data_IF_831191602122
#
_entry.id   IF_831191602122
#
_cell.length_a   1.000
_cell.length_b   1.000
_cell.length_c   1.000
_cell.angle_alpha   90.00
_cell.angle_beta   90.00
_cell.angle_gamma   90.00
#
_symmetry.space_group_name_H-M   'P 1'
#
loop_
_entity.id
_entity.type
_entity.pdbx_description
1 polymer ?
#
# COMPACT_ATOMS: atom_id res chain seq x y z
N UNK A 1 2.76 -7.91 90.59
CA UNK A 1 2.13 -8.39 88.96
C UNK A 1 3.28 -9.00 87.97
N UNK A 2 3.20 -10.19 88.70
CA UNK A 2 2.14 -11.24 88.04
C UNK A 2 2.56 -11.24 86.19
N UNK A 3 3.33 -12.60 85.91
CA UNK A 3 3.45 -12.74 84.97
C UNK A 3 2.76 -14.17 84.68
N UNK A 4 1.72 -14.21 84.13
CA UNK A 4 0.52 -15.18 83.79
C UNK A 4 1.06 -16.09 82.90
N UNK A 5 1.32 -17.41 83.79
CA UNK A 5 1.80 -18.78 82.96
C UNK A 5 0.11 -19.34 82.56
N UNK A 6 0.10 -18.85 81.05
CA UNK A 6 -0.64 -20.23 80.00
C UNK A 6 -0.67 -21.30 79.99
N UNK A 7 -1.54 -22.21 80.44
CA UNK A 7 -1.64 -23.90 80.60
C UNK A 7 -2.20 -23.82 79.87
N UNK A 8 -2.51 -24.67 78.70
CA UNK A 8 -3.23 -25.19 78.27
C UNK A 8 -2.88 -26.41 76.56
N UNK A 9 -2.70 -26.97 76.69
CA UNK A 9 -2.38 -28.21 75.41
C UNK A 9 -2.04 -29.41 75.72
N UNK A 10 -1.97 -30.14 76.66
CA UNK A 10 -2.39 -31.87 76.73
C UNK A 10 -3.04 -32.44 75.74
N UNK A 11 -2.17 -32.52 74.32
CA UNK A 11 -2.52 -33.77 73.46
C UNK A 11 -1.46 -34.89 73.37
N UNK A 12 -2.19 -35.40 74.27
CA UNK A 12 -2.02 -37.51 73.90
C UNK A 12 -2.37 -37.48 72.29
N UNK A 13 -1.00 -38.79 72.03
CA UNK A 13 -1.54 -39.42 70.90
C UNK A 13 -0.50 -40.38 71.09
N UNK A 14 -0.50 -41.57 71.88
CA UNK A 14 0.40 -42.65 71.42
C UNK A 14 0.09 -43.28 69.91
N UNK A 15 1.71 -43.52 69.79
CA UNK A 15 1.84 -43.75 68.64
C UNK A 15 3.54 -44.98 68.17
N UNK A 16 3.91 -45.72 69.12
CA UNK A 16 4.45 -46.41 68.49
C UNK A 16 5.99 -46.42 68.13
N UNK A 17 6.79 -46.67 68.97
CA UNK A 17 8.24 -47.69 68.86
C UNK A 17 8.71 -47.06 67.66
N UNK A 18 9.96 -46.15 67.73
CA UNK A 18 11.23 -47.07 68.01
C UNK A 18 12.19 -45.92 68.55
N UNK A 19 12.87 -46.52 69.27
CA UNK A 19 13.90 -45.84 69.83
C UNK A 19 15.28 -46.12 69.57
N UNK A 20 15.24 -44.20 68.57
CA UNK A 20 16.66 -43.54 68.44
C UNK A 20 17.37 -43.00 69.63
N UNK A 21 18.41 -43.83 70.31
CA UNK A 21 19.11 -43.63 71.50
C UNK A 21 19.94 -42.63 70.97
N UNK A 22 20.10 -41.58 70.72
CA UNK A 22 21.56 -41.12 69.87
C UNK A 22 22.47 -41.67 70.98
N UNK A 23 23.86 -42.50 70.01
CA UNK A 23 24.60 -42.58 70.66
C UNK A 23 25.74 -41.31 70.81
N UNK A 24 25.64 -40.64 71.24
CA UNK A 24 26.87 -39.49 71.16
C UNK A 24 28.39 -40.56 71.59
N UNK A 25 28.87 -40.97 70.71
CA UNK A 25 30.27 -41.72 70.71
C UNK A 25 31.43 -40.13 71.11
N UNK A 26 31.63 -40.62 72.31
CA UNK A 26 33.11 -39.39 72.41
C UNK A 26 34.42 -40.38 72.12
N UNK A 27 35.00 -40.03 71.13
CA UNK A 27 35.96 -40.36 70.87
C UNK A 27 37.20 -39.41 71.91
N UNK A 28 37.70 -40.70 72.70
CA UNK A 28 38.88 -40.43 73.31
C UNK A 28 39.80 -40.02 72.45
N UNK A 29 40.50 -38.39 72.92
CA UNK A 29 41.39 -38.12 72.02
C UNK A 29 42.34 -38.35 72.83
N UNK A 30 43.32 -39.69 72.39
CA UNK A 30 44.41 -40.03 72.86
C UNK A 30 45.48 -39.07 72.82
N UNK A 31 46.15 -38.34 73.94
CA UNK A 31 46.57 -37.43 74.27
C UNK A 31 48.16 -37.99 73.42
N UNK A 32 48.46 -37.60 72.15
CA UNK A 32 49.19 -37.49 71.38
C UNK A 32 50.12 -36.58 71.89
N UNK A 33 51.47 -36.58 72.68
CA UNK A 33 52.32 -35.17 73.05
C UNK A 33 52.43 -34.07 71.91
N UNK A 34 51.72 -33.57 71.97
CA UNK A 34 51.53 -32.19 71.38
C UNK A 34 52.77 -31.21 71.84
N UNK A 35 53.71 -31.10 71.06
CA UNK A 35 55.30 -30.35 71.65
C UNK A 35 54.70 -29.00 71.73
N UNK A 36 54.50 -29.15 73.38
CA UNK A 36 54.24 -28.25 74.64
C UNK A 36 55.24 -27.06 74.32
N UNK A 37 54.60 -26.19 72.47
CA UNK A 37 55.46 -24.75 72.78
C UNK A 37 55.08 -24.04 73.72
N UNK A 38 55.87 -23.76 74.99
CA UNK A 38 55.40 -22.76 76.19
C UNK A 38 55.39 -21.36 75.72
N UNK A 39 54.60 -21.09 75.04
CA UNK A 39 54.48 -19.62 75.15
C UNK A 39 54.50 -18.76 76.42
N UNK A 40 55.08 -17.61 76.63
CA UNK A 40 55.17 -17.07 78.06
C UNK A 40 54.10 -16.07 77.45
N UNK A 41 53.07 -15.63 78.85
CA UNK A 41 51.99 -14.90 79.03
C UNK A 41 52.16 -13.51 78.49
N UNK A 42 53.26 -12.54 78.55
CA UNK A 42 53.70 -11.64 77.17
C UNK A 42 53.71 -11.80 76.28
N UNK A 43 54.33 -12.68 75.79
CA UNK A 43 54.27 -12.91 74.19
C UNK A 43 52.50 -13.33 73.54
N UNK A 44 51.56 -13.89 74.21
CA UNK A 44 50.25 -13.92 73.91
C UNK A 44 49.52 -13.10 74.19
N UNK A 45 49.88 -12.06 75.26
CA UNK A 45 49.45 -10.53 75.55
C UNK A 45 49.84 -9.64 74.03
N UNK A 46 50.87 -9.78 73.95
CA UNK A 46 51.23 -9.05 73.16
C UNK A 46 50.27 -9.18 71.25
N UNK A 47 50.88 -10.62 71.02
CA UNK A 47 50.02 -11.15 70.38
C UNK A 47 48.37 -10.99 70.14
N UNK A 48 47.65 -10.87 71.01
CA UNK A 48 46.23 -10.03 71.29
C UNK A 48 46.17 -9.17 71.00
N UNK A 49 47.33 -7.88 71.54
CA UNK A 49 46.84 -6.72 71.11
C UNK A 49 47.21 -6.02 69.79
N UNK A 50 48.07 -6.81 69.11
CA UNK A 50 48.19 -6.89 68.04
C UNK A 50 47.10 -7.16 66.87
N UNK A 51 46.67 -8.91 67.30
CA UNK A 51 45.48 -9.16 66.13
C UNK A 51 44.57 -8.24 66.69
N UNK A 52 44.26 -7.53 67.45
CA UNK A 52 42.53 -7.00 68.03
C UNK A 52 42.97 -5.42 67.03
N UNK A 53 43.95 -5.06 67.41
CA UNK A 53 44.57 -3.47 66.79
C UNK A 53 44.04 -4.29 65.05
N UNK A 54 45.01 -4.84 64.50
CA UNK A 54 44.70 -5.59 62.95
C UNK A 54 43.02 -6.25 62.60
N UNK A 55 42.25 -6.35 63.72
CA UNK A 55 40.99 -6.66 63.62
C UNK A 55 40.40 -5.30 63.15
N UNK A 56 40.06 -4.16 64.36
CA UNK A 56 39.73 -2.84 64.29
C UNK A 56 40.06 -2.27 62.71
N UNK A 57 41.56 -2.40 62.39
CA UNK A 57 41.55 -1.72 61.16
C UNK A 57 40.63 -2.39 59.62
N UNK A 58 40.73 -3.62 60.04
CA UNK A 58 39.82 -4.62 58.97
C UNK A 58 38.74 -3.94 59.09
N UNK A 59 37.90 -3.48 59.99
CA UNK A 59 36.69 -3.35 60.44
C UNK A 59 36.40 -1.90 59.81
N UNK A 60 37.33 -1.45 60.20
CA UNK A 60 36.76 0.18 59.29
C UNK A 60 36.91 0.11 58.25
N UNK A 61 38.26 -0.90 57.28
CA UNK A 61 38.37 -0.63 55.67
C UNK A 61 36.72 -1.20 55.15
N UNK A 62 36.35 -2.23 56.04
CA UNK A 62 35.26 -3.28 55.37
C UNK A 62 34.05 -2.07 55.39
N UNK A 63 33.90 -0.78 57.04
CA UNK A 63 32.78 -0.12 56.84
C UNK A 63 33.31 0.93 55.39
N UNK A 64 34.42 1.13 54.99
CA UNK A 64 34.49 1.98 53.79
C UNK A 64 34.08 1.40 52.45
N UNK A 65 34.53 0.40 52.16
CA UNK A 65 34.13 -0.72 51.13
C UNK A 65 32.85 -1.12 51.04
N UNK A 66 31.78 -1.09 52.08
CA UNK A 66 30.70 -1.07 52.23
C UNK A 66 29.21 0.20 51.41
N UNK A 67 30.11 1.57 51.82
CA UNK A 67 29.68 2.46 51.39
C UNK A 67 30.26 2.95 50.05
N UNK A 68 31.42 2.65 49.39
CA UNK A 68 31.82 2.19 48.11
C UNK A 68 31.11 1.49 47.26
N UNK A 69 30.19 0.48 47.40
CA UNK A 69 29.45 -0.91 47.51
C UNK A 69 28.63 -0.02 47.11
N UNK A 70 27.60 0.71 48.15
CA UNK A 70 26.42 1.39 47.62
C UNK A 70 26.42 2.42 46.88
N UNK A 71 27.72 3.32 46.65
CA UNK A 71 27.48 4.07 45.67
C UNK A 71 28.10 3.39 44.05
N UNK A 72 28.34 2.75 44.25
CA UNK A 72 28.54 1.61 42.96
C UNK A 72 27.34 1.35 42.48
N UNK A 73 26.70 0.58 43.39
CA UNK A 73 25.14 0.28 43.29
C UNK A 73 24.13 1.09 42.67
N UNK A 74 24.17 2.29 43.13
CA UNK A 74 23.17 3.95 42.68
C UNK A 74 23.37 3.96 41.18
N UNK A 75 24.99 4.28 41.04
CA UNK A 75 25.73 4.21 39.58
C UNK A 75 25.18 3.28 38.61
N UNK A 76 25.20 1.89 38.78
CA UNK A 76 25.14 1.24 37.94
C UNK A 76 23.40 0.99 37.76
N UNK A 77 22.34 1.36 38.52
CA UNK A 77 21.10 2.01 38.82
C UNK A 77 20.77 2.29 37.33
N UNK A 78 21.11 4.51 37.63
CA UNK A 78 21.02 5.61 36.91
C UNK A 78 21.57 4.99 35.85
N UNK A 79 22.97 4.31 35.53
CA UNK A 79 23.37 3.53 33.97
C UNK A 79 22.65 3.14 33.11
N UNK A 80 21.78 1.77 34.63
CA UNK A 80 20.71 1.42 33.50
C UNK A 80 19.33 2.31 33.01
N UNK A 81 18.95 3.14 33.52
CA UNK A 81 18.12 3.93 33.42
C UNK A 81 18.17 4.63 32.32
N UNK A 82 19.33 4.97 32.03
CA UNK A 82 20.08 6.30 31.16
C UNK A 82 20.00 4.97 29.23
N UNK A 83 20.47 3.67 29.82
CA UNK A 83 20.79 3.15 28.67
C UNK A 83 19.45 2.48 28.75
N UNK A 84 18.41 2.69 29.48
CA UNK A 84 16.68 1.99 28.43
C UNK A 84 16.29 3.57 27.92
N UNK A 85 16.94 4.63 27.92
CA UNK A 85 16.12 5.63 27.43
C UNK A 85 16.62 5.58 25.94
N UNK A 86 17.83 5.41 26.01
CA UNK A 86 18.73 5.15 24.64
C UNK A 86 18.33 4.60 23.85
N UNK A 87 17.71 3.26 24.12
CA UNK A 87 17.05 1.98 23.78
C UNK A 87 15.66 2.45 22.86
N UNK A 88 14.81 2.85 23.90
CA UNK A 88 13.55 3.73 23.53
C UNK A 88 13.94 4.84 22.47
N UNK A 89 14.87 6.04 22.54
CA UNK A 89 15.37 6.89 21.14
C UNK A 89 15.83 6.01 20.21
N UNK A 90 16.39 4.90 20.08
CA UNK A 90 17.17 3.97 19.17
C UNK A 90 15.99 3.58 17.90
N UNK A 91 14.76 3.03 19.10
CA UNK A 91 13.66 2.39 18.52
C UNK A 91 12.67 3.41 18.01
N UNK A 92 12.51 4.65 18.54
CA UNK A 92 11.80 5.90 17.96
C UNK A 92 12.59 6.22 16.57
N UNK A 93 13.86 6.30 16.71
CA UNK A 93 14.31 6.82 15.00
C UNK A 93 14.41 5.59 14.21
N UNK A 94 14.01 4.38 14.34
CA UNK A 94 13.94 3.34 13.59
C UNK A 94 12.58 3.47 12.92
N UNK A 95 11.53 3.79 13.66
CA UNK A 95 10.57 3.90 13.31
C UNK A 95 10.20 5.05 12.01
N UNK A 96 10.93 6.35 12.66
CA UNK A 96 11.06 6.93 12.14
C UNK A 96 11.66 7.47 10.48
N UNK A 97 13.08 6.40 10.33
CA UNK A 97 13.98 5.95 9.22
C UNK A 97 12.39 5.36 8.71
N UNK A 98 11.91 4.08 8.87
CA UNK A 98 11.02 3.22 7.87
C UNK A 98 9.85 4.24 7.57
N UNK A 99 9.00 5.45 8.30
CA UNK A 99 8.50 6.06 7.65
C UNK A 99 8.61 6.88 6.45
N UNK A 100 10.28 7.25 6.60
CA UNK A 100 10.76 8.56 5.86
C UNK A 100 11.00 7.47 4.45
N UNK A 101 11.45 5.97 4.55
CA UNK A 101 11.57 5.34 3.55
C UNK A 101 10.56 4.87 2.89
N UNK A 102 9.16 4.43 3.56
CA UNK A 102 7.97 4.51 2.55
C UNK A 102 7.60 5.78 1.65
N UNK A 103 7.43 6.57 2.21
CA UNK A 103 7.22 8.36 1.47
C UNK A 103 8.92 8.53 0.34
N UNK A 104 9.26 7.91 0.67
CA UNK A 104 10.61 8.31 -0.42
C UNK A 104 10.32 7.42 -1.72
N UNK A 105 9.85 6.17 -1.39
CA UNK A 105 9.13 5.02 -2.51
C UNK A 105 8.15 5.53 -2.68
N UNK A 106 7.28 6.23 -2.39
CA UNK A 106 5.90 6.67 -2.54
C UNK A 106 6.11 7.66 -3.79
N UNK A 107 7.04 8.66 -3.01
CA UNK A 107 7.30 10.07 -4.40
C UNK A 107 8.16 9.65 -5.43
N UNK A 108 9.17 8.36 -5.52
CA UNK A 108 9.51 7.81 -6.65
C UNK A 108 8.24 7.08 -7.35
N UNK A 109 7.43 6.65 -7.38
CA UNK A 109 6.38 5.83 -7.81
C UNK A 109 5.36 7.29 -8.05
N UNK A 110 4.93 8.34 -7.74
CA UNK A 110 4.31 9.77 -8.31
C UNK A 110 5.50 10.49 -9.63
N UNK A 111 6.52 10.31 -9.29
CA UNK A 111 7.48 11.06 -10.00
C UNK A 111 6.85 10.14 -11.42
N UNK A 112 7.08 8.79 -11.70
CA UNK A 112 6.81 7.85 -12.79
C UNK A 112 5.32 8.24 -13.32
N UNK A 113 4.67 8.27 -12.02
CA UNK A 113 3.02 8.33 -12.80
C UNK A 113 3.31 9.86 -13.36
N UNK A 114 3.81 10.87 -13.21
CA UNK A 114 4.05 12.24 -13.47
C UNK A 114 4.16 12.22 -15.15
N UNK A 115 5.47 11.61 -15.30
CA UNK A 115 6.13 11.80 -16.15
C UNK A 115 5.83 10.50 -17.60
N UNK A 116 4.66 9.93 -16.89
CA UNK A 116 3.52 8.84 -18.09
C UNK A 116 2.71 10.14 -18.05
N UNK A 117 2.00 11.06 -17.13
CA UNK A 117 1.07 11.90 -17.56
C UNK A 117 1.41 12.76 -18.33
N UNK A 118 2.50 12.92 -18.11
CA UNK A 118 2.86 14.59 -19.01
C UNK A 118 3.05 13.88 -20.77
N UNK A 119 3.70 12.41 -20.90
CA UNK A 119 3.71 12.00 -21.87
C UNK A 119 2.43 12.01 -22.70
N UNK A 120 0.96 11.57 -22.07
CA UNK A 120 0.24 11.40 -22.20
C UNK A 120 -0.93 12.85 -23.03
N UNK A 121 -0.46 13.59 -21.89
CA UNK A 121 -0.80 15.22 -22.19
C UNK A 121 -0.02 15.81 -23.68
N UNK A 122 1.38 15.72 -23.83
CA UNK A 122 1.82 15.73 -24.55
C UNK A 122 1.07 15.47 -26.14
N UNK A 123 0.79 14.20 -26.10
CA UNK A 123 0.17 13.43 -27.59
C UNK A 123 -1.01 14.08 -27.59
N UNK A 124 -1.93 14.81 -26.69
CA UNK A 124 -3.32 14.75 -26.45
C UNK A 124 -3.18 16.82 -27.25
N UNK A 125 -2.05 17.61 -26.85
CA UNK A 125 -2.08 18.74 -27.19
C UNK A 125 -1.81 18.63 -28.37
N UNK A 126 -1.01 17.87 -29.08
CA UNK A 126 -0.58 17.67 -30.59
C UNK A 126 -1.97 17.31 -31.16
N UNK A 127 -3.07 16.47 -30.76
CA UNK A 127 -3.84 16.20 -31.46
C UNK A 127 -5.15 17.30 -30.85
N UNK A 128 -5.09 18.19 -30.24
CA UNK A 128 -5.83 19.17 -29.50
C UNK A 128 -5.54 20.67 -31.28
N UNK A 129 -4.08 20.10 -30.90
CA UNK A 129 -3.66 21.46 -32.23
C UNK A 129 -4.41 21.21 -33.57
N UNK A 130 -4.29 19.05 -33.90
CA UNK A 130 -4.46 19.00 -35.36
C UNK A 130 -6.00 19.49 -35.13
N UNK A 131 -6.57 18.91 -34.47
CA UNK A 131 -8.20 19.19 -34.39
C UNK A 131 -8.71 20.70 -34.24
N UNK A 132 -7.91 21.70 -33.75
CA UNK A 132 -8.21 23.38 -33.69
C UNK A 132 -7.73 23.97 -35.17
N UNK A 133 -6.14 23.28 -35.95
CA UNK A 133 -6.56 23.96 -37.46
C UNK A 133 -7.27 23.19 -38.27
N UNK A 134 -7.96 22.23 -37.95
CA UNK A 134 -9.32 21.62 -38.65
C UNK A 134 -10.64 22.14 -38.66
N UNK A 135 -10.60 22.23 -37.51
CA UNK A 135 -11.61 23.30 -37.46
C UNK A 135 -11.79 24.82 -37.50
N UNK A 136 -10.36 25.33 -37.61
CA UNK A 136 -9.92 26.85 -38.11
C UNK A 136 -10.25 26.82 -39.72
N UNK A 137 -9.70 25.38 -40.41
CA UNK A 137 -9.79 25.20 -41.78
C UNK A 137 -11.42 25.55 -42.37
N UNK A 138 -12.20 24.77 -41.61
CA UNK A 138 -13.75 24.58 -41.51
C UNK A 138 -14.47 25.46 -41.59
N UNK A 139 -14.05 26.60 -40.97
CA UNK A 139 -14.45 28.40 -41.17
C UNK A 139 -14.63 28.70 -42.42
N UNK A 140 -15.81 28.10 -43.18
CA UNK A 140 -16.39 28.61 -44.27
C UNK A 140 -16.76 30.05 -44.71
N UNK A 141 -16.42 31.11 -44.66
CA UNK A 141 -16.78 31.96 -44.56
C UNK A 141 -18.44 32.91 -44.57
N UNK A 142 -19.21 31.74 -44.78
CA UNK A 142 -20.65 31.57 -45.51
C UNK A 142 -21.53 31.14 -43.94
N UNK A 143 -21.25 30.15 -43.38
CA UNK A 143 -21.47 29.19 -41.60
C UNK A 143 -21.50 30.48 -40.63
N UNK A 144 -22.94 31.42 -40.57
CA UNK A 144 -23.06 31.99 -39.58
C UNK A 144 -23.46 31.18 -38.20
N UNK A 145 -23.25 29.88 -37.51
CA UNK A 145 -23.88 29.50 -36.98
C UNK A 145 -22.75 28.14 -36.37
N UNK A 146 -22.73 28.63 -35.25
CA UNK A 146 -21.97 27.25 -34.31
C UNK A 146 -21.13 27.62 -33.24
N UNK A 147 -20.64 27.19 -32.39
CA UNK A 147 -20.00 27.23 -30.71
C UNK A 147 -18.72 27.56 -31.52
N UNK A 148 -18.54 29.07 -31.00
CA UNK A 148 -17.46 29.89 -31.25
C UNK A 148 -17.38 31.06 -32.25
N UNK A 149 -18.51 31.10 -33.16
CA UNK A 149 -19.00 32.09 -33.86
C UNK A 149 -18.73 33.64 -33.10
N UNK A 150 -17.05 34.64 -33.47
CA UNK A 150 -17.06 35.87 -33.49
C UNK A 150 -17.65 36.55 -34.87
N UNK A 151 -18.59 37.81 -34.66
CA UNK A 151 -18.87 38.41 -35.57
C UNK A 151 -17.97 39.30 -36.01
N UNK A 152 -17.13 38.49 -37.45
CA UNK A 152 -15.95 39.96 -37.95
C UNK A 152 -16.60 40.47 -38.69
N UNK A 153 -16.47 42.19 -38.56
CA UNK A 153 -17.27 42.73 -39.33
C UNK A 153 -15.98 43.01 -40.72
N UNK A 154 -15.24 42.49 -40.95
CA UNK A 154 -14.13 42.84 -41.98
C UNK A 154 -13.51 41.94 -42.98
N UNK A 155 -13.84 40.97 -43.04
CA UNK A 155 -13.30 39.84 -43.50
C UNK A 155 -13.06 40.17 -45.23
N UNK A 156 -12.18 40.19 -45.65
CA UNK A 156 -11.67 40.41 -47.42
C UNK A 156 -11.91 39.23 -48.03
N UNK A 157 -13.27 39.33 -49.01
CA UNK A 157 -13.08 38.14 -50.02
C UNK A 157 -12.30 37.48 -50.37
N UNK A 158 -11.18 36.56 -50.49
CA UNK A 158 -10.36 35.91 -51.28
C UNK A 158 -11.12 34.70 -52.44
N UNK A 159 -10.85 35.02 -53.33
CA UNK A 159 -11.72 34.11 -54.55
C UNK A 159 -11.11 32.82 -54.40
N UNK A 160 -12.44 32.17 -54.05
CA UNK A 160 -12.33 30.46 -54.21
C UNK A 160 -11.39 29.94 -54.90
N UNK A 161 -9.86 29.37 -54.84
CA UNK A 161 -9.64 28.30 -54.94
C UNK A 161 -9.77 27.05 -55.27
N UNK A 162 -10.76 26.30 -55.10
CA UNK A 162 -11.46 25.41 -55.75
C UNK A 162 -11.92 25.69 -56.84
N UNK A 163 -11.03 25.06 -58.12
CA UNK A 163 -11.11 24.85 -59.49
C UNK A 163 -12.91 24.64 -59.46
N UNK A 164 -13.81 25.22 -60.69
CA UNK A 164 -15.14 24.88 -60.67
C UNK A 164 -14.94 23.14 -61.03
N UNK A 165 -15.83 22.57 -59.71
CA UNK A 165 -16.54 20.53 -59.82
C UNK A 165 -16.51 20.86 -61.62
N UNK A 166 -16.54 20.42 -62.62
CA UNK A 166 -17.41 20.37 -63.20
C UNK A 166 -18.51 19.23 -63.30
N UNK A 167 -19.69 20.29 -63.68
CA UNK A 167 -21.08 20.25 -63.21
C UNK A 167 -21.51 18.38 -64.12
N UNK A 168 -22.09 17.50 -63.08
CA UNK A 168 -21.95 16.15 -63.83
C UNK A 168 -22.91 16.17 -64.49
N UNK A 169 -22.85 15.76 -66.18
CA UNK A 169 -23.09 16.04 -67.15
C UNK A 169 -24.42 14.76 -67.13
N UNK A 170 -25.75 15.06 -66.26
CA UNK A 170 -26.93 13.70 -65.57
C UNK A 170 -27.46 13.33 -67.34
N UNK A 171 -27.03 12.56 -67.60
CA UNK A 171 -27.26 11.84 -69.17
C UNK A 171 -28.69 11.03 -68.45
N UNK A 172 -29.85 10.65 -69.50
CA UNK A 172 -30.67 10.01 -69.20
C UNK A 172 -30.68 8.44 -69.58
N UNK A 173 -30.82 7.64 -68.99
CA UNK A 173 -30.25 6.24 -69.23
C UNK A 173 -31.13 5.30 -69.95
N UNK A 174 -32.47 5.97 -70.37
CA UNK A 174 -33.40 6.03 -71.34
C UNK A 174 -33.09 6.48 -72.37
N UNK A 175 -33.29 7.84 -72.66
CA UNK A 175 -33.08 8.50 -73.92
C UNK A 175 -31.90 9.28 -74.48
N UNK A 176 -31.29 8.41 -73.63
CA UNK A 176 -29.67 9.27 -74.00
C UNK A 176 -29.05 10.96 -73.98
N UNK A 177 -30.32 11.68 -73.57
CA UNK A 177 -30.36 12.91 -73.21
C UNK A 177 -29.74 13.71 -71.81
N UNK A 178 -29.46 14.77 -72.04
CA UNK A 178 -28.57 15.01 -70.86
C UNK A 178 -29.50 16.16 -70.07
N UNK A 179 -29.46 16.58 -68.88
CA UNK A 179 -29.79 17.28 -67.69
C UNK A 179 -31.29 16.34 -67.07
N UNK A 180 -31.54 15.28 -67.66
CA UNK A 180 -32.45 14.72 -66.69
C UNK A 180 -32.42 13.00 -66.43
N UNK A 181 -32.73 12.36 -65.40
CA UNK A 181 -32.75 10.91 -65.07
C UNK A 181 -34.13 10.56 -65.64
N UNK A 182 -33.56 8.74 -65.96
CA UNK A 182 -34.66 7.86 -66.49
C UNK A 182 -36.29 7.68 -65.32
N UNK A 183 -36.15 8.07 -64.80
CA UNK A 183 -37.41 8.25 -63.76
C UNK A 183 -38.73 9.82 -64.02
N UNK A 184 -37.08 10.35 -64.74
CA UNK A 184 -38.02 11.96 -64.78
C UNK A 184 -38.57 11.91 -66.70
N UNK A 185 -37.89 11.05 -67.58
CA UNK A 185 -37.91 11.00 -68.82
C UNK A 185 -38.84 10.93 -69.45
N UNK A 186 -39.55 12.18 -70.12
CA UNK A 186 -40.89 12.74 -70.75
C UNK A 186 -41.41 10.91 -72.09
N UNK A 187 -40.49 10.86 -72.45
CA UNK A 187 -40.45 9.42 -73.36
C UNK A 187 -40.96 8.38 -72.76
N UNK A 188 -40.77 8.38 -71.25
CA UNK A 188 -40.68 6.87 -70.63
C UNK A 188 -41.91 7.10 -69.55
N UNK A 189 -42.37 8.88 -69.44
CA UNK A 189 -43.56 8.96 -68.92
C UNK A 189 -45.00 8.74 -70.69
N UNK A 190 -44.49 9.34 -71.34
CA UNK A 190 -45.54 9.05 -72.39
C UNK A 190 -45.77 7.71 -72.97
N UNK A 191 -45.06 6.87 -72.62
CA UNK A 191 -45.09 5.68 -72.85
C UNK A 191 -45.86 4.71 -71.37
N UNK A 192 -45.92 5.11 -70.43
CA UNK A 192 -46.63 4.59 -69.46
C UNK A 192 -46.11 3.67 -68.66
N UNK A 193 -44.89 3.49 -69.05
CA UNK A 193 -43.68 2.70 -68.18
C UNK A 193 -43.31 3.13 -66.92
N UNK A 194 -43.85 4.57 -66.30
CA UNK A 194 -43.43 4.84 -64.95
C UNK A 194 -43.69 4.28 -63.99
N UNK A 195 -44.73 3.07 -63.96
CA UNK A 195 -45.07 2.54 -63.12
C UNK A 195 -44.87 0.88 -63.09
N UNK A 196 -44.17 0.25 -64.15
CA UNK A 196 -44.18 -0.87 -64.11
C UNK A 196 -42.82 -1.14 -63.03
N UNK A 197 -43.46 -2.21 -62.06
CA UNK A 197 -42.16 -2.51 -60.85
C UNK A 197 -41.47 -3.87 -61.88
N UNK A 198 -39.99 -3.59 -61.66
CA UNK A 198 -39.21 -4.61 -61.99
C UNK A 198 -38.39 -5.36 -61.11
N UNK A 199 -38.95 -6.56 -61.19
CA UNK A 199 -38.34 -7.55 -60.09
C UNK A 199 -37.17 -7.99 -60.58
N UNK A 200 -36.11 -8.09 -59.51
CA UNK A 200 -35.16 -8.44 -60.38
C UNK A 200 -34.75 -10.01 -60.58
N UNK A 201 -34.82 -11.04 -61.29
CA UNK A 201 -35.08 -12.34 -61.41
C UNK A 201 -33.84 -13.17 -62.27
N UNK A 202 -33.25 -14.47 -61.75
CA UNK A 202 -32.12 -14.50 -62.23
C UNK A 202 -32.39 -15.46 -63.76
N UNK A 203 -31.29 -15.44 -64.19
CA UNK A 203 -31.66 -15.57 -65.98
C UNK A 203 -31.58 -16.82 -66.26
N UNK A 204 -32.98 -17.30 -66.72
CA UNK A 204 -33.61 -18.50 -66.81
C UNK A 204 -34.82 -19.15 -66.66
N UNK A 205 -35.50 -18.30 -65.63
CA UNK A 205 -36.73 -18.09 -65.09
C UNK A 205 -37.53 -17.66 -65.46
N UNK A 206 -38.55 -18.30 -65.93
CA UNK A 206 -40.20 -17.94 -66.37
C UNK A 206 -41.18 -17.62 -65.21
N UNK A 207 -41.43 -16.80 -65.26
CA UNK A 207 -42.09 -15.92 -63.60
C UNK A 207 -44.20 -16.60 -63.98
N UNK A 208 -44.64 -17.47 -64.12
CA UNK A 208 -45.68 -18.02 -64.39
C UNK A 208 -46.56 -18.76 -63.21
N UNK A 209 -47.06 -17.27 -62.13
CA UNK A 209 -47.84 -16.95 -61.68
C UNK A 209 -47.43 -16.64 -60.44
N UNK A 210 -47.80 -14.78 -60.47
CA UNK A 210 -47.95 -14.09 -59.38
C UNK A 210 -49.19 -13.73 -58.51
N UNK A 211 -49.77 -14.83 -57.60
CA UNK A 211 -50.50 -15.04 -56.53
C UNK A 211 -50.66 -13.62 -56.06
N UNK A 212 -51.60 -12.55 -56.38
CA UNK A 212 -51.59 -11.28 -55.67
C UNK A 212 -53.18 -10.44 -56.12
N UNK A 213 -53.65 -9.49 -55.47
CA UNK A 213 -54.60 -9.53 -55.21
C UNK A 213 -55.28 -8.85 -56.41
N UNK A 214 -55.71 -9.89 -57.24
CA UNK A 214 -57.09 -9.57 -58.64
C UNK A 214 -56.95 -10.39 -59.41
N UNK A 215 -57.70 -11.40 -59.56
CA UNK A 215 -58.96 -12.26 -60.54
C UNK A 215 -57.61 -13.10 -60.97
N UNK A 216 -57.85 -14.58 -61.00
CA UNK A 216 -58.44 -15.50 -61.67
C UNK A 216 -58.32 -16.69 -60.85
N UNK A 217 -59.67 -17.34 -61.14
CA UNK A 217 -60.21 -18.78 -60.66
C UNK A 217 -59.56 -19.99 -62.14
N UNK A 218 -59.57 -20.96 -61.15
CA UNK A 218 -58.39 -22.03 -62.08
C UNK A 218 -59.46 -23.42 -61.56
N UNK A 219 -60.15 -24.28 -62.43
CA UNK A 219 -60.58 -25.44 -62.09
C UNK A 219 -59.87 -26.47 -61.46
N UNK A 220 -60.01 -27.26 -60.48
CA UNK A 220 -59.06 -28.08 -60.38
C UNK A 220 -59.53 -29.83 -61.58
N UNK A 221 -58.79 -30.36 -61.99
CA UNK A 221 -58.47 -31.56 -62.13
C UNK A 221 -57.44 -32.43 -61.70
#
# INVERSE_FOLDING_TARGET
MVATWDDSGESSSDEESDGEVANIAFMAIEEEEEDKVNFSFDELKDAYENLFYEYKNVCLKNKSLKKDAISMSKEIENLKNENSNYINEIEFLNVSLKLTNDFKDENENLKLEIDALKKKFSKFLNSSDKLNNFLGLQRYVFDKAGLGYEEMNNVKHFNNFFGKKNEPKIICNYCGRLGHISTSCFLKKKLGLDKSRKIWVPKGTFVTNIQGPKFTWVPKA
#
